data_IF_799814352799
#
_entry.id   IF_799814352799
#
_cell.length_a   1.000
_cell.length_b   1.000
_cell.length_c   1.000
_cell.angle_alpha   90.00
_cell.angle_beta   90.00
_cell.angle_gamma   90.00
#
_symmetry.space_group_name_H-M   'P 1'
#
loop_
_entity.id
_entity.type
_entity.pdbx_description
1 polymer ?
#
# COMPACT_ATOMS: atom_id res chain seq x y z
N UNK A 1 -23.62 18.70 74.61
CA UNK A 1 -23.97 16.92 74.67
C UNK A 1 -23.74 16.16 73.21
N UNK A 2 -22.91 15.44 72.88
CA UNK A 2 -22.58 14.43 72.10
C UNK A 2 -21.73 15.01 70.88
N UNK A 3 -20.76 14.89 70.41
CA UNK A 3 -20.25 15.18 69.44
C UNK A 3 -19.95 14.08 68.68
N UNK A 4 -19.80 14.03 66.98
CA UNK A 4 -19.34 13.76 66.46
C UNK A 4 -18.09 13.75 65.72
N UNK A 5 -17.47 12.78 65.84
CA UNK A 5 -15.97 12.99 65.39
C UNK A 5 -16.66 12.70 63.67
N UNK A 6 -16.20 12.77 62.48
CA UNK A 6 -16.12 12.15 61.38
C UNK A 6 -14.15 12.22 61.06
N UNK A 7 -14.26 11.30 60.64
CA UNK A 7 -12.90 11.04 60.27
C UNK A 7 -12.61 11.42 58.67
N UNK A 8 -12.05 12.33 58.36
CA UNK A 8 -11.19 12.56 56.51
C UNK A 8 -10.01 11.40 56.68
N UNK A 9 -10.59 10.30 55.37
CA UNK A 9 -9.76 10.01 55.18
C UNK A 9 -9.20 10.13 53.34
N UNK A 10 -7.74 10.89 53.94
CA UNK A 10 -7.55 11.81 52.66
C UNK A 10 -6.99 10.34 51.53
N UNK A 11 -7.26 10.09 50.90
CA UNK A 11 -6.38 8.91 49.90
C UNK A 11 -5.97 9.85 49.02
N UNK A 12 -4.80 9.70 49.33
CA UNK A 12 -3.55 10.45 48.43
C UNK A 12 -3.61 9.72 46.82
N UNK A 13 -3.88 9.86 45.94
CA UNK A 13 -3.51 9.64 44.64
C UNK A 13 -2.48 10.35 43.73
N UNK A 14 -1.23 9.34 43.87
CA UNK A 14 -0.02 9.67 43.60
C UNK A 14 -0.54 9.51 41.92
N UNK A 15 -0.67 10.88 41.12
CA UNK A 15 -0.65 10.49 39.62
C UNK A 15 0.68 10.34 39.28
N UNK A 16 1.23 8.61 38.71
CA UNK A 16 2.18 8.78 38.65
C UNK A 16 2.26 9.08 36.86
N UNK A 17 3.05 10.75 36.50
CA UNK A 17 3.44 11.31 35.47
C UNK A 17 4.08 10.59 34.44
N UNK A 18 3.83 9.11 33.98
CA UNK A 18 4.68 8.73 33.13
C UNK A 18 4.88 9.73 31.88
N UNK A 19 6.08 11.05 31.95
CA UNK A 19 6.30 11.24 31.19
C UNK A 19 6.77 10.57 29.73
N UNK A 20 6.20 10.71 28.81
CA UNK A 20 6.52 10.26 27.36
C UNK A 20 7.73 10.99 26.54
N UNK A 21 8.97 10.69 27.02
CA UNK A 21 9.94 11.50 26.16
C UNK A 21 9.54 11.35 24.74
N UNK A 22 9.21 12.52 24.46
CA UNK A 22 9.32 12.72 23.04
C UNK A 22 10.47 12.94 22.33
N UNK A 23 11.33 12.13 22.06
CA UNK A 23 12.27 11.95 20.99
C UNK A 23 11.93 12.66 19.82
N UNK A 24 12.34 13.68 19.13
CA UNK A 24 12.34 15.06 17.81
C UNK A 24 12.57 13.67 16.76
N UNK A 25 13.01 12.51 16.78
CA UNK A 25 13.34 11.75 15.49
C UNK A 25 12.23 10.80 15.53
N UNK A 26 11.08 11.25 15.40
CA UNK A 26 9.99 10.55 14.86
C UNK A 26 9.54 10.68 13.47
N UNK A 27 10.46 9.72 12.89
CA UNK A 27 10.24 9.61 11.22
C UNK A 27 9.52 8.61 10.96
N UNK A 28 8.29 8.73 10.53
CA UNK A 28 6.87 8.35 10.48
C UNK A 28 7.17 6.50 10.26
N UNK A 29 6.62 6.07 11.26
CA UNK A 29 6.80 4.50 11.16
C UNK A 29 5.44 4.06 9.98
N UNK A 30 6.53 3.69 8.89
CA UNK A 30 5.95 2.84 7.95
C UNK A 30 5.21 1.98 9.31
N UNK A 31 3.90 0.90 9.02
CA UNK A 31 3.90 0.08 8.86
C UNK A 31 4.39 -1.05 8.76
N UNK A 32 4.78 -1.68 9.96
CA UNK A 32 5.28 -2.75 9.62
C UNK A 32 4.52 -3.46 8.86
N UNK A 33 4.78 -3.80 7.74
CA UNK A 33 4.39 -4.17 6.25
C UNK A 33 5.15 -5.73 6.40
N UNK A 34 4.57 -6.76 6.12
CA UNK A 34 4.82 -8.09 6.34
C UNK A 34 4.80 -8.10 4.91
N UNK A 35 6.00 -9.18 4.61
CA UNK A 35 6.17 -9.65 2.96
C UNK A 35 4.91 -9.48 2.00
N UNK A 36 4.84 -10.18 0.89
CA UNK A 36 4.09 -9.50 0.37
C UNK A 36 3.22 -11.12 -0.22
N UNK A 37 3.00 -11.97 1.12
CA UNK A 37 2.13 -13.00 1.89
C UNK A 37 0.55 -12.62 1.26
N UNK A 38 0.05 -13.40 0.67
CA UNK A 38 -1.55 -13.10 0.11
C UNK A 38 -1.80 -11.87 -0.72
N UNK A 39 -0.58 -11.62 -1.49
CA UNK A 39 -0.54 -10.43 -2.42
C UNK A 39 -1.52 -10.72 -3.35
N UNK A 40 -2.32 -12.28 -3.58
CA UNK A 40 -3.25 -13.12 -4.90
C UNK A 40 -4.09 -12.16 -4.68
N UNK A 41 -4.44 -11.14 -4.87
CA UNK A 41 -6.09 -10.11 -4.72
C UNK A 41 -5.99 -9.02 -5.45
N UNK A 42 -7.33 -8.59 -5.86
CA UNK A 42 -7.21 -7.02 -6.63
C UNK A 42 -7.02 -5.87 -5.69
N UNK A 43 -6.47 -4.81 -6.18
CA UNK A 43 -5.41 -3.84 -5.89
C UNK A 43 -5.85 -2.16 -6.22
N UNK A 44 -6.41 -1.61 -5.82
CA UNK A 44 -6.43 0.35 -6.06
C UNK A 44 -5.66 1.05 -5.66
N UNK A 45 -4.83 1.72 -6.62
CA UNK A 45 -3.77 3.10 -6.24
C UNK A 45 -4.79 4.18 -5.39
N UNK A 46 -4.33 4.38 -4.15
CA UNK A 46 -5.27 5.43 -3.65
C UNK A 46 -4.26 6.73 -3.31
N UNK A 47 -2.99 6.18 -2.70
CA UNK A 47 -2.04 7.17 -3.00
C UNK A 47 -0.50 7.01 -3.61
N UNK A 48 0.20 8.23 -3.63
CA UNK A 48 1.70 8.28 -4.28
C UNK A 48 2.61 9.50 -3.48
N UNK A 49 3.54 9.22 -2.93
CA UNK A 49 4.40 9.64 -1.49
C UNK A 49 3.68 10.45 -0.62
N UNK A 50 2.24 9.93 -0.19
CA UNK A 50 1.63 10.13 0.65
C UNK A 50 0.26 11.18 0.09
N UNK A 51 0.27 11.45 -1.01
CA UNK A 51 -0.68 12.35 -1.69
C UNK A 51 -1.82 11.71 -2.59
N UNK A 52 -3.00 11.65 -2.22
CA UNK A 52 -3.64 10.41 -3.14
C UNK A 52 -4.00 10.90 -4.39
N UNK A 53 -3.95 9.05 -5.22
CA UNK A 53 -3.22 9.01 -6.73
C UNK A 53 -4.42 10.30 -7.27
N UNK A 54 -3.67 10.55 -8.25
CA UNK A 54 -4.45 11.74 -9.38
C UNK A 54 -4.95 11.00 -10.94
N UNK A 55 -4.87 9.23 -10.72
CA UNK A 55 -5.41 8.59 -11.17
C UNK A 55 -5.55 7.57 -11.37
N UNK A 56 -6.35 6.76 -11.85
CA UNK A 56 -6.71 5.33 -11.90
C UNK A 56 -5.54 4.10 -12.13
N UNK A 57 -5.49 3.18 -11.42
CA UNK A 57 -4.66 2.34 -11.40
C UNK A 57 -5.13 1.37 -10.24
N UNK A 58 -5.28 -0.16 -10.98
CA UNK A 58 -6.07 -1.28 -10.77
C UNK A 58 -4.71 -2.21 -10.80
N UNK A 59 -4.40 -3.14 -10.22
CA UNK A 59 -3.36 -4.49 -10.50
C UNK A 59 -4.37 -5.61 -9.79
N UNK A 60 -4.60 -6.78 -10.37
CA UNK A 60 -4.71 -7.89 -9.36
C UNK A 60 -3.70 -9.38 -9.92
N UNK A 61 -3.51 -9.83 -9.08
CA UNK A 61 -2.70 -10.99 -8.79
C UNK A 61 -3.13 -12.08 -8.60
N UNK A 62 -2.38 -12.89 -9.11
CA UNK A 62 -3.81 -14.62 -9.36
C UNK A 62 -2.32 -15.57 -10.03
N UNK A 63 -1.73 -16.66 -9.16
CA UNK A 63 -1.04 -17.66 -9.68
C UNK A 63 0.15 -17.07 -10.33
N UNK A 64 1.23 -15.89 -9.67
CA UNK A 64 2.33 -15.91 -10.45
C UNK A 64 1.94 -14.95 -11.55
N UNK A 65 1.28 -14.16 -11.84
CA UNK A 65 0.47 -13.76 -12.87
C UNK A 65 -0.27 -12.01 -12.50
N UNK A 66 0.00 -11.01 -13.09
CA UNK A 66 -0.53 -10.09 -13.03
C UNK A 66 -1.14 -9.29 -13.72
N UNK A 67 -2.48 -8.57 -13.87
CA UNK A 67 -3.42 -7.86 -15.27
C UNK A 67 -3.21 -6.22 -14.37
N UNK A 68 -2.71 -5.25 -14.95
CA UNK A 68 -2.56 -3.94 -14.58
C UNK A 68 -3.77 -3.65 -15.73
N UNK A 69 -4.59 -2.43 -15.11
CA UNK A 69 -5.38 -1.27 -15.47
C UNK A 69 -5.00 -0.25 -15.16
N UNK A 70 -4.81 0.53 -16.29
CA UNK A 70 -4.19 2.04 -15.86
C UNK A 70 -5.06 3.02 -16.84
N UNK A 71 -5.48 4.85 -16.33
CA UNK A 71 -5.60 5.93 -16.64
C UNK A 71 -4.91 6.53 -16.57
N UNK A 72 -3.67 6.75 -17.11
CA UNK A 72 -2.84 7.71 -16.85
C UNK A 72 -2.02 8.65 -17.79
N UNK A 73 -2.53 7.66 -19.20
CA UNK A 73 -2.26 9.00 -20.27
C UNK A 73 -3.09 9.07 -20.94
N UNK A 74 -4.43 8.18 -20.71
CA UNK A 74 -5.66 8.23 -21.75
C UNK A 74 -7.22 8.29 -20.95
N UNK A 75 -8.16 8.93 -20.95
CA UNK A 75 -9.32 8.22 -20.31
C UNK A 75 -9.97 7.18 -20.20
N UNK A 76 -9.47 6.51 -21.65
CA UNK A 76 -9.53 4.90 -21.58
C UNK A 76 -8.77 4.24 -20.58
N UNK A 77 -9.57 2.97 -20.41
CA UNK A 77 -8.19 2.03 -19.58
C UNK A 77 -7.45 1.43 -20.54
N UNK A 78 -6.10 1.24 -20.16
CA UNK A 78 -5.17 0.51 -20.63
C UNK A 78 -4.96 -0.63 -20.25
N UNK A 79 -4.62 -1.92 -20.75
CA UNK A 79 -5.12 -2.79 -20.34
C UNK A 79 -3.59 -3.46 -20.70
N UNK A 80 -2.52 -4.44 -19.47
CA UNK A 80 -1.11 -5.06 -19.78
C UNK A 80 -1.50 -6.23 -18.55
N UNK A 81 -0.77 -6.98 -19.04
CA UNK A 81 -0.55 -8.69 -18.41
C UNK A 81 1.07 -9.12 -18.62
N UNK A 82 1.08 -10.14 -17.78
CA UNK A 82 2.75 -10.25 -17.44
C UNK A 82 2.36 -11.16 -15.96
N UNK A 83 4.16 -11.78 -16.06
CA UNK A 83 4.18 -12.84 -15.20
C UNK A 83 4.82 -11.96 -13.81
N UNK A 84 4.67 -12.10 -12.24
CA UNK A 84 5.68 -11.25 -11.42
C UNK A 84 6.25 -12.41 -10.30
N UNK A 85 7.38 -11.65 -9.75
CA UNK A 85 7.87 -12.98 -8.89
C UNK A 85 7.89 -11.87 -7.43
N UNK A 86 7.95 -13.11 -6.36
CA UNK A 86 8.26 -12.52 -5.49
C UNK A 86 9.45 -12.89 -4.70
N UNK A 87 10.21 -12.10 -3.94
CA UNK A 87 11.55 -13.06 -3.15
C UNK A 87 11.84 -12.19 -2.14
N UNK A 88 11.42 -12.34 -0.72
CA UNK A 88 11.18 -11.93 0.31
C UNK A 88 10.67 -10.39 0.52
N UNK A 89 10.80 -9.52 0.76
CA UNK A 89 10.15 -8.06 0.48
C UNK A 89 10.33 -7.52 -0.49
N UNK A 90 10.65 -8.24 -2.01
CA UNK A 90 10.88 -7.78 -3.34
C UNK A 90 9.97 -8.40 -4.34
N UNK A 91 9.31 -7.51 -5.02
CA UNK A 91 8.09 -7.45 -5.66
C UNK A 91 8.95 -7.32 -7.29
N UNK A 92 8.94 -8.05 -8.43
CA UNK A 92 9.22 -7.66 -9.39
C UNK A 92 8.62 -8.32 -10.39
N UNK A 93 8.08 -7.50 -11.73
CA UNK A 93 7.78 -8.76 -13.44
C UNK A 93 8.22 -8.31 -14.58
N UNK A 94 7.70 -9.47 -15.23
CA UNK A 94 7.69 -8.82 -17.06
C UNK A 94 6.43 -8.99 -17.45
N UNK A 95 6.25 -8.50 -18.19
CA UNK A 95 4.96 -8.19 -19.66
C UNK A 95 5.12 -9.39 -20.57
N UNK A 96 3.87 -9.94 -20.93
CA UNK A 96 3.88 -11.34 -21.88
C UNK A 96 4.27 -10.48 -23.31
N UNK A 97 4.58 -9.33 -23.60
CA UNK A 97 5.11 -8.76 -24.80
C UNK A 97 6.50 -8.27 -24.67
N UNK A 98 7.30 -8.64 -23.66
CA UNK A 98 8.65 -8.81 -23.84
C UNK A 98 9.33 -7.50 -23.21
N UNK A 99 8.34 -6.55 -22.50
CA UNK A 99 9.07 -5.56 -21.29
C UNK A 99 9.26 -6.19 -19.96
N UNK A 100 9.96 -5.51 -19.19
CA UNK A 100 9.92 -5.68 -17.52
C UNK A 100 9.24 -4.86 -17.11
N UNK A 101 9.37 -4.63 -15.70
CA UNK A 101 8.67 -3.38 -15.14
C UNK A 101 9.98 -2.39 -14.99
N UNK A 102 9.78 -1.19 -15.05
CA UNK A 102 10.57 -0.21 -14.86
C UNK A 102 11.51 -0.36 -13.78
N UNK A 103 11.28 -0.99 -12.98
CA UNK A 103 12.37 -1.60 -11.48
C UNK A 103 11.68 -2.62 -10.79
N UNK A 104 12.19 -2.82 -10.13
CA UNK A 104 11.83 -3.66 -8.62
C UNK A 104 11.29 -2.87 -7.24
N UNK A 105 10.15 -3.29 -7.03
CA UNK A 105 9.44 -2.91 -5.62
C UNK A 105 9.80 -3.42 -4.61
N UNK A 106 10.39 -2.50 -3.75
CA UNK A 106 10.06 -3.17 -2.22
C UNK A 106 9.01 -2.85 -1.61
N UNK A 107 8.50 -4.07 -0.01
CA UNK A 107 7.54 -3.36 0.56
C UNK A 107 6.79 -4.65 1.00
N UNK A 108 5.60 -4.16 1.11
CA UNK A 108 4.63 -5.95 1.63
C UNK A 108 3.29 -5.50 1.76
N UNK A 109 2.40 -6.17 2.25
CA UNK A 109 0.74 -5.90 2.88
C UNK A 109 0.67 -5.91 4.16
N UNK A 110 -0.20 -4.84 4.70
CA UNK A 110 -0.91 -4.94 5.66
C UNK A 110 -1.29 -6.42 6.72
N UNK A 111 -0.91 -6.32 7.66
CA UNK A 111 -1.31 -7.56 8.69
C UNK A 111 -2.76 -7.74 8.61
N UNK A 112 -3.60 -7.21 8.35
CA UNK A 112 -5.49 -7.07 8.07
C UNK A 112 -5.70 -7.40 6.40
N UNK A 113 -4.59 -7.39 5.21
CA UNK A 113 -4.66 -7.86 4.48
C UNK A 113 -5.01 -6.17 3.43
N UNK A 114 -5.44 -5.49 3.78
CA UNK A 114 -6.19 -4.34 3.19
C UNK A 114 -5.25 -3.30 2.41
N UNK A 115 -4.25 -3.34 2.89
CA UNK A 115 -3.20 -2.25 2.54
C UNK A 115 -2.15 -2.85 1.44
N UNK A 116 -1.51 -2.28 0.67
CA UNK A 116 -0.21 -2.76 -0.12
C UNK A 116 0.69 -1.79 -0.60
N UNK A 117 1.61 -1.27 0.26
CA UNK A 117 2.48 -0.47 0.15
C UNK A 117 3.75 -0.85 -0.44
N UNK A 118 4.09 -0.24 -1.70
CA UNK A 118 5.26 -0.65 -2.75
C UNK A 118 6.24 0.63 -2.66
N UNK A 119 7.51 0.23 -2.76
CA UNK A 119 8.28 1.54 -2.83
C UNK A 119 9.14 0.94 -3.57
N UNK A 120 9.49 1.91 -4.60
CA UNK A 120 10.62 1.31 -6.39
C UNK A 120 11.77 2.21 -5.28
N UNK A 121 12.85 1.05 -6.40
CA UNK A 121 13.73 0.36 -6.29
C UNK A 121 14.78 1.29 -7.03
N UNK A 122 14.43 2.94 -7.52
CA UNK A 122 14.98 3.99 -8.40
C UNK A 122 16.14 5.27 -7.12
N UNK A 123 16.99 5.52 -7.83
CA UNK A 123 17.89 6.55 -7.28
C UNK A 123 16.89 7.49 -6.55
N UNK A 124 15.47 7.85 -6.81
CA UNK A 124 14.13 8.73 -6.65
C UNK A 124 13.46 8.13 -5.77
N UNK A 125 13.43 7.27 -5.24
CA UNK A 125 12.10 6.05 -4.36
C UNK A 125 10.86 6.57 -4.82
N UNK A 126 9.92 6.02 -5.05
CA UNK A 126 8.58 6.85 -4.73
C UNK A 126 7.43 5.53 -4.16
N UNK A 127 6.55 5.61 -3.24
CA UNK A 127 5.93 4.87 -2.52
C UNK A 127 4.22 4.85 -2.70
N UNK A 128 3.92 3.89 -3.50
CA UNK A 128 2.64 3.92 -4.10
C UNK A 128 1.63 3.01 -3.18
N UNK A 129 0.79 3.34 -2.42
CA UNK A 129 0.07 2.73 -1.53
C UNK A 129 -1.21 2.47 -2.00
N UNK A 130 -1.58 0.84 -2.09
CA UNK A 130 -2.78 0.45 -2.84
C UNK A 130 -4.05 -0.04 -1.84
N UNK A 131 -5.30 -0.12 -1.80
CA UNK A 131 -5.92 -1.05 -0.97
C UNK A 131 -6.35 -1.83 -2.06
N UNK A 132 -6.95 -2.94 -1.05
CA UNK A 132 -7.75 -4.46 -1.52
C UNK A 132 -9.30 -3.82 -2.24
N UNK A 133 -9.36 -4.40 -3.09
CA UNK A 133 -10.97 -4.05 -3.90
C UNK A 133 -11.40 -4.93 -4.60
N UNK A 134 -12.82 -4.74 -4.77
CA UNK A 134 -12.74 -6.00 -6.30
C UNK A 134 -12.85 -4.61 -7.96
N UNK A 135 -12.24 -5.04 -8.60
CA UNK A 135 -11.93 -4.35 -10.21
C UNK A 135 -13.51 -4.36 -10.44
N UNK A 136 -13.95 -3.27 -11.18
CA UNK A 136 -15.21 -3.17 -11.33
C UNK A 136 -14.70 -3.75 -12.26
N UNK A 137 -16.34 -4.50 -13.14
CA UNK A 137 -16.70 -5.38 -14.33
C UNK A 137 -16.43 -3.90 -15.87
N UNK A 138 -16.67 -2.93 -15.70
CA UNK A 138 -16.59 -1.90 -16.36
C UNK A 138 -15.22 -1.43 -17.19
N UNK A 139 -14.52 -1.66 -15.93
CA UNK A 139 -13.15 -1.17 -15.98
C UNK A 139 -11.92 -2.74 -16.74
N UNK A 140 -12.50 -3.93 -16.54
CA UNK A 140 -12.08 -5.10 -17.39
C UNK A 140 -12.63 -5.13 -18.58
N UNK A 141 -14.01 -5.03 -18.76
CA UNK A 141 -14.76 -5.15 -20.11
C UNK A 141 -14.39 -4.06 -21.19
N UNK A 142 -13.87 -2.78 -20.74
CA UNK A 142 -13.86 -1.53 -21.36
C UNK A 142 -12.33 -1.23 -22.03
N UNK A 143 -11.35 -2.27 -21.07
CA UNK A 143 -10.05 -1.79 -21.03
C UNK A 143 -9.23 -2.07 -22.48
N UNK A 144 -8.48 -1.47 -22.92
CA UNK A 144 -7.60 -1.60 -24.81
C UNK A 144 -6.64 -2.60 -24.09
N UNK A 145 -6.33 -4.22 -24.53
CA UNK A 145 -4.88 -4.17 -24.54
C UNK A 145 -4.72 -3.44 -25.57
N UNK A 146 -3.06 -3.12 -24.61
CA UNK A 146 -1.97 -2.35 -24.91
C UNK A 146 -0.53 -3.12 -24.66
N UNK A 147 0.00 -2.60 -25.73
CA UNK A 147 1.87 -3.03 -25.55
C UNK A 147 2.44 -2.32 -24.22
N UNK A 148 3.47 -2.84 -23.62
CA UNK A 148 4.08 -2.47 -23.02
C UNK A 148 5.44 -1.36 -23.04
N UNK A 149 6.16 -2.15 -24.45
CA UNK A 149 6.52 -0.94 -25.52
C UNK A 149 6.18 -0.09 -26.37
N UNK A 150 5.03 0.27 -26.40
CA UNK A 150 3.91 1.49 -27.05
C UNK A 150 3.60 2.14 -26.30
N UNK A 151 3.30 2.27 -25.17
CA UNK A 151 2.90 2.96 -24.25
C UNK A 151 3.73 2.69 -22.66
N UNK A 152 4.00 3.70 -22.14
CA UNK A 152 4.72 3.35 -20.84
C UNK A 152 3.69 2.73 -19.67
N UNK A 153 3.86 1.51 -19.48
CA UNK A 153 2.10 1.25 -18.04
C UNK A 153 3.19 1.68 -16.78
N UNK A 154 2.36 1.87 -15.83
CA UNK A 154 3.06 2.24 -14.55
C UNK A 154 3.49 1.62 -14.02
N UNK A 155 4.05 0.07 -13.77
CA UNK A 155 4.90 -0.93 -13.46
C UNK A 155 5.80 -0.15 -14.15
#
# INVERSE_FOLDING_TARGET
>A
MKGLKIWSLVALFALAMTACDKNPDDGGKTPDVGGFENIEQEWKLVSVNGAPAEFNVYIGFSSGMFALYQQVYSLDYQFYDGEYTVNGNTLFGSYFDGGDWKCDYTGGISEDGKTMTLKSKEEHPVTYVYEACTIPDIVKEEATETRAISVVPFL
#
